data_IF_861707616129
#
_entry.id   IF_861707616129
#
_cell.length_a   1.000
_cell.length_b   1.000
_cell.length_c   1.000
_cell.angle_alpha   90.00
_cell.angle_beta   90.00
_cell.angle_gamma   90.00
#
_symmetry.space_group_name_H-M   'P 1'
#
loop_
_entity.id
_entity.type
_entity.pdbx_description
1 polymer ?
#
# COMPACT_ATOMS: atom_id res chain seq x y z
N UNK A 1 13.67 -5.87 55.22
CA UNK A 1 11.96 -5.29 54.61
C UNK A 1 11.83 -5.09 53.23
N UNK A 2 11.13 -5.67 52.82
CA UNK A 2 10.71 -5.04 51.23
C UNK A 2 10.31 -3.81 51.43
N UNK A 3 10.64 -2.61 50.67
CA UNK A 3 9.86 -1.57 50.64
C UNK A 3 8.98 -1.74 49.27
N UNK A 4 7.57 -1.42 49.99
CA UNK A 4 6.20 -1.35 49.39
C UNK A 4 5.90 -0.28 49.04
N UNK A 5 5.29 0.35 48.07
CA UNK A 5 4.82 1.34 47.56
C UNK A 5 2.78 1.49 46.81
N UNK A 6 2.62 2.29 46.57
CA UNK A 6 1.33 2.41 45.85
C UNK A 6 1.50 2.68 44.10
N UNK A 7 0.12 1.23 43.75
CA UNK A 7 0.12 1.03 42.31
C UNK A 7 0.14 2.45 41.45
N UNK A 8 0.60 3.51 40.57
CA UNK A 8 0.20 5.08 40.03
C UNK A 8 -1.08 4.71 39.01
N UNK A 9 -1.58 3.27 39.20
CA UNK A 9 -2.93 3.37 38.54
C UNK A 9 -4.07 3.70 39.44
N UNK A 10 -4.41 2.71 40.03
CA UNK A 10 -5.28 1.35 40.92
C UNK A 10 -5.03 1.56 42.01
N UNK A 11 -3.70 2.34 42.58
CA UNK A 11 -3.85 2.52 44.44
C UNK A 11 -3.42 1.08 45.01
N UNK A 12 -3.55 -0.04 44.61
CA UNK A 12 -2.86 -1.42 45.15
C UNK A 12 -1.44 -1.07 45.59
N UNK A 13 -1.28 -1.76 46.65
CA UNK A 13 0.04 -1.96 47.56
C UNK A 13 1.15 -2.85 46.24
N UNK A 14 2.51 -2.34 46.01
CA UNK A 14 3.12 -3.08 44.78
C UNK A 14 4.40 -3.22 45.52
N UNK A 15 5.58 -3.98 44.81
CA UNK A 15 6.70 -3.48 45.39
C UNK A 15 7.47 -2.12 45.35
N UNK A 16 8.35 -1.58 45.84
CA UNK A 16 8.77 -0.15 45.08
C UNK A 16 9.84 -0.05 43.92
N UNK A 17 10.27 -1.35 43.12
CA UNK A 17 10.42 -1.35 41.46
C UNK A 17 9.59 -1.05 40.95
N UNK A 18 8.20 -1.74 41.40
CA UNK A 18 7.00 -1.57 40.29
C UNK A 18 6.44 -0.10 39.82
N UNK A 19 6.04 -0.18 38.75
CA UNK A 19 5.12 1.37 38.73
C UNK A 19 3.92 0.91 38.50
N UNK A 20 3.49 -0.17 38.33
CA UNK A 20 1.81 -1.16 38.34
C UNK A 20 1.98 -2.32 38.70
N UNK A 21 0.78 -2.66 39.22
CA UNK A 21 0.55 -4.00 39.46
C UNK A 21 0.45 -4.72 38.27
N UNK A 22 0.81 -6.04 38.23
CA UNK A 22 0.14 -7.02 36.57
C UNK A 22 -0.97 -6.60 36.40
N UNK A 23 -2.04 -6.53 37.09
CA UNK A 23 -2.85 -6.13 36.10
C UNK A 23 -3.07 -4.87 35.44
N UNK A 24 -2.51 -3.85 36.01
CA UNK A 24 -2.38 -2.34 35.63
C UNK A 24 -1.39 -2.73 34.47
N UNK A 25 0.08 -3.34 34.71
CA UNK A 25 0.95 -3.61 33.72
C UNK A 25 0.33 -4.09 32.69
N UNK A 26 0.03 -5.08 32.69
CA UNK A 26 -1.01 -5.55 31.42
C UNK A 26 -1.74 -4.81 30.57
N UNK A 27 -2.58 -4.00 31.35
CA UNK A 27 -3.38 -2.50 30.34
C UNK A 27 -2.52 -1.90 29.98
N UNK A 28 -1.57 -1.48 30.76
CA UNK A 28 -0.64 -0.55 29.97
C UNK A 28 0.55 -0.87 29.17
N UNK A 29 1.02 -2.08 29.01
CA UNK A 29 1.24 -2.71 28.12
C UNK A 29 0.27 -3.06 26.20
N UNK A 30 -0.79 -3.23 27.34
CA UNK A 30 -1.56 -3.03 26.01
C UNK A 30 -1.71 -2.16 25.42
N UNK A 31 -1.95 -0.81 26.11
CA UNK A 31 -2.17 0.84 25.61
C UNK A 31 -0.76 0.86 24.91
N UNK A 32 0.04 0.82 25.55
CA UNK A 32 1.07 0.98 24.75
C UNK A 32 1.56 0.36 23.12
N UNK A 33 1.37 -1.02 23.26
CA UNK A 33 1.02 -1.79 21.62
C UNK A 33 0.08 -1.28 21.05
N UNK A 34 -0.94 -0.71 21.37
CA UNK A 34 -2.55 -0.21 20.43
C UNK A 34 -1.35 1.36 20.55
N UNK A 35 -0.66 2.19 20.63
CA UNK A 35 -0.56 3.50 20.64
C UNK A 35 0.63 3.35 19.24
N UNK A 36 1.68 2.22 19.33
CA UNK A 36 1.91 2.55 18.37
C UNK A 36 2.00 1.84 17.35
N UNK A 37 1.11 0.89 17.29
CA UNK A 37 0.43 0.12 16.17
C UNK A 37 -0.52 1.67 15.56
N UNK A 38 -1.10 2.33 16.23
CA UNK A 38 -1.75 3.36 15.31
C UNK A 38 -0.59 4.48 14.84
N UNK A 39 0.26 5.05 15.70
CA UNK A 39 1.46 5.60 14.92
C UNK A 39 1.94 4.82 13.85
N UNK A 40 2.32 4.02 13.86
CA UNK A 40 3.16 3.22 12.28
C UNK A 40 2.09 3.36 11.59
N UNK A 41 0.53 2.72 11.50
CA UNK A 41 -0.62 2.92 10.43
C UNK A 41 -0.40 4.38 10.42
N UNK A 42 -0.61 4.98 11.03
CA UNK A 42 -0.41 6.72 10.69
C UNK A 42 0.84 7.13 9.71
N UNK A 43 1.73 6.51 10.35
CA UNK A 43 3.00 7.50 9.41
C UNK A 43 3.12 6.70 7.83
N UNK A 44 2.70 4.92 7.86
CA UNK A 44 2.68 5.02 6.29
C UNK A 44 1.73 5.16 5.76
N UNK A 45 -0.17 5.95 6.34
CA UNK A 45 -0.69 6.44 5.59
C UNK A 45 -0.57 8.45 4.92
N UNK A 46 0.47 8.48 5.88
CA UNK A 46 1.49 10.05 5.14
C UNK A 46 2.46 9.69 3.94
N UNK A 47 3.27 8.61 4.54
CA UNK A 47 4.33 8.16 3.27
C UNK A 47 3.56 7.88 2.22
N UNK A 48 2.30 7.05 2.05
CA UNK A 48 1.63 7.24 0.82
C UNK A 48 1.11 8.06 0.26
N UNK A 49 0.80 8.84 0.97
CA UNK A 49 -0.27 9.82 0.48
C UNK A 49 1.10 11.00 -0.04
N UNK A 50 2.06 11.01 0.66
CA UNK A 50 2.91 11.71 0.02
C UNK A 50 3.68 11.81 -1.49
N UNK A 51 3.99 9.69 -1.31
CA UNK A 51 4.55 9.65 -2.75
C UNK A 51 3.13 9.74 -3.61
N UNK A 52 1.72 9.65 -3.41
CA UNK A 52 0.99 10.27 -4.97
C UNK A 52 0.90 11.75 -5.04
N UNK A 53 1.10 12.51 -4.26
CA UNK A 53 1.05 13.69 -4.11
C UNK A 53 2.56 14.31 -4.58
N UNK A 54 3.38 13.71 -5.00
CA UNK A 54 5.07 13.77 -5.25
C UNK A 54 5.00 14.55 -6.53
N UNK A 55 5.82 15.47 -6.87
CA UNK A 55 5.98 15.76 -8.34
C UNK A 55 6.36 14.24 -9.45
N UNK A 56 7.67 13.43 -8.71
CA UNK A 56 7.61 12.75 -9.57
C UNK A 56 6.98 11.17 -10.11
N UNK A 57 6.25 11.24 -9.18
CA UNK A 57 4.83 10.33 -9.30
C UNK A 57 3.65 11.05 -10.28
N UNK A 58 3.54 12.89 -10.35
CA UNK A 58 2.74 12.89 -10.88
C UNK A 58 3.46 13.40 -13.01
N UNK A 59 4.85 13.54 -12.63
CA UNK A 59 5.66 13.42 -14.08
C UNK A 59 5.09 12.21 -14.18
N UNK A 60 5.46 11.18 -14.04
CA UNK A 60 5.38 9.85 -14.74
C UNK A 60 3.89 9.14 -14.95
N UNK A 61 3.01 9.55 -14.04
CA UNK A 61 1.80 9.71 -14.84
C UNK A 61 1.18 10.41 -15.83
N UNK A 62 2.29 11.37 -16.14
CA UNK A 62 1.77 12.04 -17.63
C UNK A 62 2.30 11.60 -18.48
N UNK A 63 2.98 10.96 -18.20
CA UNK A 63 4.29 10.19 -19.61
C UNK A 63 3.27 8.95 -20.02
N UNK A 64 2.92 7.89 -18.82
CA UNK A 64 2.46 6.71 -18.71
C UNK A 64 1.05 6.82 -19.31
N UNK A 65 0.39 8.17 -19.36
CA UNK A 65 -1.07 8.87 -19.97
C UNK A 65 -1.11 8.76 -21.44
N UNK A 66 0.79 9.64 -21.73
CA UNK A 66 0.66 9.91 -23.56
C UNK A 66 0.73 8.67 -24.05
N UNK A 67 2.08 8.02 -23.51
CA UNK A 67 2.30 6.58 -23.58
C UNK A 67 0.83 5.21 -23.73
N UNK A 68 -0.19 5.16 -23.57
CA UNK A 68 -1.05 4.54 -23.40
C UNK A 68 -2.64 5.19 -23.86
N UNK A 69 -2.38 6.67 -24.85
CA UNK A 69 -3.11 7.21 -24.96
C UNK A 69 -4.50 7.44 -24.70
N UNK A 70 -4.29 7.65 -23.17
CA UNK A 70 -5.86 7.76 -22.08
C UNK A 70 -6.37 6.82 -22.34
N UNK A 71 -5.94 5.26 -22.70
CA UNK A 71 -6.95 4.20 -22.80
C UNK A 71 -6.91 3.01 -21.89
N UNK A 72 -7.81 2.37 -21.55
CA UNK A 72 -7.41 0.86 -20.88
C UNK A 72 -6.85 0.16 -21.59
N UNK A 73 -5.50 -0.14 -21.50
CA UNK A 73 -4.91 -1.04 -22.21
C UNK A 73 -5.42 -2.52 -22.59
N UNK A 74 -5.78 -3.02 -21.15
CA UNK A 74 -6.14 -4.64 -20.70
C UNK A 74 -7.97 -4.25 -21.73
N UNK A 75 -8.65 -3.47 -22.16
CA UNK A 75 -10.00 -2.82 -22.72
C UNK A 75 -9.22 -2.91 -24.41
N UNK A 76 -8.24 -2.53 -24.39
CA UNK A 76 -7.55 -2.19 -25.82
C UNK A 76 -7.60 -3.63 -26.34
N UNK A 77 -6.29 -4.85 -25.35
CA UNK A 77 -6.27 -5.92 -25.78
C UNK A 77 -7.35 -6.68 -26.30
N UNK A 78 -8.81 -6.43 -26.10
CA UNK A 78 -9.38 -7.09 -25.72
C UNK A 78 -10.65 -6.74 -27.64
N UNK A 79 -9.75 -5.68 -27.90
CA UNK A 79 -10.29 -4.94 -29.00
C UNK A 79 -11.14 -4.00 -29.01
N UNK A 80 -11.60 -3.70 -27.69
CA UNK A 80 -12.82 -2.73 -27.01
C UNK A 80 -11.83 -1.16 -26.36
N UNK A 81 -12.52 -0.19 -26.58
CA UNK A 81 -12.08 1.36 -26.30
C UNK A 81 -12.84 1.26 -25.48
N UNK A 82 -11.96 2.02 -24.01
CA UNK A 82 -12.43 2.56 -23.02
C UNK A 82 -11.35 3.25 -22.40
N UNK A 83 -11.93 4.37 -21.95
CA UNK A 83 -10.78 5.26 -21.28
C UNK A 83 -10.06 4.69 -19.54
N UNK A 84 -9.31 4.88 -19.35
CA UNK A 84 -8.36 4.95 -17.96
C UNK A 84 -9.62 6.05 -17.35
N UNK A 85 -9.36 5.05 -15.55
CA UNK A 85 -9.83 5.67 -14.76
C UNK A 85 -8.23 5.90 -13.69
N UNK A 86 -7.71 4.80 -13.60
CA UNK A 86 -6.36 4.76 -13.09
C UNK A 86 -5.02 4.22 -12.97
N UNK A 87 -3.91 4.73 -13.01
CA UNK A 87 -2.79 3.85 -13.55
C UNK A 87 -2.52 3.21 -12.26
N UNK A 88 -2.35 1.95 -12.71
CA UNK A 88 -2.16 0.95 -11.78
C UNK A 88 -0.33 0.48 -11.63
N UNK A 89 0.08 0.24 -10.64
CA UNK A 89 1.24 -0.49 -10.53
C UNK A 89 1.10 -1.88 -10.33
N UNK A 90 1.71 -2.67 -11.75
CA UNK A 90 1.77 -3.87 -11.88
C UNK A 90 2.32 -4.62 -11.01
N UNK A 91 3.23 -4.13 -10.36
CA UNK A 91 3.89 -4.91 -9.07
C UNK A 91 3.45 -3.93 -7.99
N UNK A 92 2.67 -4.36 -7.25
CA UNK A 92 2.03 -3.46 -6.40
C UNK A 92 2.93 -2.66 -5.37
N UNK A 93 2.67 -1.35 -5.21
CA UNK A 93 4.11 -0.23 -4.48
C UNK A 93 4.29 -1.18 -3.05
N UNK A 94 3.27 -1.58 -2.04
CA UNK A 94 3.61 -2.10 -0.76
C UNK A 94 4.49 -3.39 -0.93
N UNK A 95 4.78 -4.12 -2.35
CA UNK A 95 5.42 -5.12 -2.57
C UNK A 95 6.81 -5.03 -3.01
N UNK A 96 7.07 -3.99 -4.24
CA UNK A 96 8.10 -3.49 -4.40
C UNK A 96 8.12 -1.82 -4.37
N UNK A 97 8.61 -0.80 -3.70
CA UNK A 97 8.61 0.36 -4.00
C UNK A 97 9.99 1.21 -5.10
N UNK A 98 10.97 0.06 -5.53
CA UNK A 98 11.74 0.41 -6.11
C UNK A 98 11.68 0.37 -7.56
N UNK A 99 10.38 -0.15 -8.26
CA UNK A 99 9.55 0.05 -9.26
C UNK A 99 8.08 1.23 -9.12
N UNK A 100 8.27 1.63 -7.96
CA UNK A 100 6.82 2.79 -7.90
C UNK A 100 7.18 3.94 -8.68
N UNK A 101 8.25 4.06 -9.39
CA UNK A 101 8.23 5.21 -10.90
C UNK A 101 8.55 4.61 -12.22
N UNK A 102 8.72 3.38 -12.04
CA UNK A 102 9.22 2.66 -13.01
C UNK A 102 8.04 2.30 -14.24
N UNK A 103 8.20 3.33 -15.33
CA UNK A 103 7.25 3.40 -16.72
C UNK A 103 6.67 1.98 -16.84
N UNK A 104 7.25 0.63 -17.14
CA UNK A 104 7.22 -0.45 -17.31
C UNK A 104 6.27 -1.14 -16.02
N UNK A 105 6.56 -0.74 -15.13
CA UNK A 105 5.85 -1.50 -13.72
C UNK A 105 4.33 -0.47 -13.52
N UNK A 106 3.94 0.51 -14.61
CA UNK A 106 2.71 1.40 -14.66
C UNK A 106 1.95 1.18 -15.92
N UNK A 107 0.55 0.93 -15.67
CA UNK A 107 -0.52 0.54 -16.56
C UNK A 107 -2.04 1.43 -16.19
N UNK A 108 -2.25 2.05 -17.80
CA UNK A 108 -3.88 2.98 -17.59
C UNK A 108 -4.55 1.71 -17.77
N UNK A 109 -5.24 1.52 -16.63
CA UNK A 109 -7.18 1.12 -16.58
C UNK A 109 -8.03 1.59 -16.58
N UNK A 110 -9.22 0.96 -16.70
CA UNK A 110 -10.46 1.79 -16.54
C UNK A 110 -11.14 0.88 -15.39
N UNK A 111 -11.97 1.42 -14.47
CA UNK A 111 -12.42 1.20 -13.18
C UNK A 111 -12.59 -0.46 -13.18
N UNK A 112 -13.58 -1.14 -14.17
CA UNK A 112 -13.87 -2.50 -14.03
C UNK A 112 -12.70 -2.87 -14.07
N UNK A 113 -11.54 -3.15 -14.74
CA UNK A 113 -10.33 -4.02 -15.16
C UNK A 113 -9.66 -3.38 -13.67
N UNK A 114 -9.38 -2.36 -13.21
CA UNK A 114 -8.68 -2.41 -12.00
C UNK A 114 -9.04 -2.97 -10.94
N UNK A 115 -10.41 -2.77 -10.77
CA UNK A 115 -11.15 -3.77 -9.44
C UNK A 115 -10.81 -4.88 -9.84
N UNK A 116 -11.26 -5.70 -11.08
CA UNK A 116 -10.52 -7.48 -11.79
C UNK A 116 -9.70 -7.42 -10.87
N UNK A 117 -8.54 -6.71 -11.98
CA UNK A 117 -7.03 -7.10 -11.85
C UNK A 117 -6.33 -7.18 -10.11
N UNK A 118 -7.08 -6.48 -9.10
CA UNK A 118 -7.09 -6.61 -7.54
C UNK A 118 -7.50 -7.85 -6.95
N UNK A 119 -8.80 -8.44 -7.85
CA UNK A 119 -9.67 -9.18 -7.30
C UNK A 119 -8.79 -10.37 -7.31
N UNK A 120 -8.12 -10.68 -9.09
CA UNK A 120 -7.27 -11.38 -9.31
C UNK A 120 -5.86 -11.60 -8.74
N UNK A 121 -5.47 -10.64 -8.10
CA UNK A 121 -4.07 -10.51 -7.25
C UNK A 121 -4.29 -11.34 -5.90
N UNK A 122 -5.67 -11.57 -5.35
CA UNK A 122 -5.80 -12.66 -4.24
C UNK A 122 -5.61 -13.79 -4.64
N UNK A 123 -5.53 -14.36 -5.45
CA UNK A 123 -5.14 -15.81 -6.07
C UNK A 123 -3.68 -16.45 -6.57
N UNK A 124 -3.52 -17.67 -6.51
CA UNK A 124 -2.24 -18.22 -6.83
C UNK A 124 -1.78 -17.44 -8.73
N UNK A 125 -2.42 -16.92 -9.28
CA UNK A 125 -2.27 -16.90 -10.32
C UNK A 125 -1.70 -15.05 -11.05
N UNK A 126 -1.46 -14.17 -9.77
CA UNK A 126 -0.57 -12.78 -9.33
C UNK A 126 0.33 -12.78 -10.60
N UNK A 127 1.14 -13.88 -10.45
CA UNK A 127 2.43 -13.50 -11.25
C UNK A 127 2.64 -13.67 -12.87
N UNK A 128 1.06 -14.80 -13.04
CA UNK A 128 0.88 -14.67 -14.75
C UNK A 128 0.19 -13.52 -15.08
N UNK A 129 -0.70 -13.16 -14.35
CA UNK A 129 -1.34 -12.00 -14.70
C UNK A 129 -0.51 -10.89 -14.52
N UNK A 130 0.57 -10.62 -13.66
CA UNK A 130 1.37 -8.93 -13.76
C UNK A 130 2.57 -9.70 -14.87
N UNK A 131 2.76 -11.15 -15.57
CA UNK A 131 3.57 -10.71 -17.06
C UNK A 131 2.66 -10.42 -17.90
N UNK A 132 1.07 -11.29 -18.02
CA UNK A 132 0.61 -10.47 -19.14
C UNK A 132 0.34 -8.58 -19.26
N UNK A 133 -0.08 -8.12 -17.80
CA UNK A 133 0.02 -6.73 -18.14
C UNK A 133 1.47 -6.60 -18.37
N UNK A 134 2.24 -6.86 -18.41
CA UNK A 134 3.98 -6.21 -18.93
C UNK A 134 4.25 -6.29 -20.20
N UNK A 135 3.18 -7.44 -21.09
CA UNK A 135 3.22 -7.60 -22.25
C UNK A 135 2.21 -6.61 -22.61
N UNK A 136 1.12 -6.17 -22.16
CA UNK A 136 0.61 -4.97 -22.58
C UNK A 136 1.64 -4.00 -22.68
N UNK A 137 1.57 -3.48 -22.12
CA UNK A 137 2.92 -2.31 -21.55
C UNK A 137 3.98 -2.28 -22.89
N UNK A 138 4.40 -3.65 -22.72
CA UNK A 138 5.91 -3.19 -23.97
C UNK A 138 5.42 -3.90 -24.95
N UNK A 139 4.55 -4.48 -25.63
CA UNK A 139 3.97 -4.40 -26.75
C UNK A 139 3.20 -3.37 -28.02
N UNK A 140 3.19 -2.50 -27.25
CA UNK A 140 2.95 -1.43 -27.43
C UNK A 140 3.74 -0.50 -28.43
N UNK A 141 5.23 -0.57 -27.78
CA UNK A 141 6.21 -0.38 -28.78
C UNK A 141 6.83 -0.89 -29.98
N UNK A 142 6.01 -1.84 -30.04
CA UNK A 142 6.44 -3.01 -31.50
C UNK A 142 5.51 -2.30 -32.54
N UNK A 143 4.35 -1.82 -32.33
CA UNK A 143 3.27 -1.12 -33.54
C UNK A 143 3.15 0.07 -34.06
N UNK A 144 4.37 0.89 -33.67
CA UNK A 144 4.72 1.85 -34.72
C UNK A 144 6.26 1.96 -34.76
#
# INVERSE_FOLDING_TARGET
MALKKLCAKCGRIIDYGNRYCDRCQVIADKMKKDRSKNYNRNNRDKETQSFYNSSEWKAIVSVVKLRDQGLCLHCLSKNKLSYYNAIHHIEELKENKDKALDIDNLICLCRSCHAKIHSEYKTKNKSELQNKLRELVGGYNKVL
#
